data_IF_143104240443
#
_entry.id   IF_143104240443
#
_cell.length_a   1.000
_cell.length_b   1.000
_cell.length_c   1.000
_cell.angle_alpha   90.00
_cell.angle_beta   90.00
_cell.angle_gamma   90.00
#
_symmetry.space_group_name_H-M   'P 1'
#
loop_
_entity.id
_entity.type
_entity.pdbx_description
1 polymer ?
#
# COMPACT_ATOMS: atom_id res chain seq x y z
N UNK A 1 7.85 8.87 17.46
CA UNK A 1 8.33 7.86 16.82
C UNK A 1 7.11 7.64 15.69
N UNK A 2 6.13 7.43 16.19
CA UNK A 2 4.83 6.91 15.30
C UNK A 2 4.42 8.32 14.35
N UNK A 3 4.57 9.11 14.97
CA UNK A 3 4.72 10.41 14.36
C UNK A 3 5.10 10.62 12.96
N UNK A 4 6.68 10.66 13.50
CA UNK A 4 7.69 11.00 12.69
C UNK A 4 7.71 10.05 10.97
N UNK A 5 7.06 8.78 11.57
CA UNK A 5 7.00 7.24 10.75
C UNK A 5 5.51 8.19 9.60
N UNK A 6 4.37 8.85 10.46
CA UNK A 6 3.34 9.07 8.94
C UNK A 6 3.82 10.28 8.77
N UNK A 7 4.38 11.45 8.88
CA UNK A 7 5.43 12.53 8.22
C UNK A 7 5.88 12.04 7.30
N UNK A 8 6.72 11.26 7.14
CA UNK A 8 7.66 10.64 6.22
C UNK A 8 6.43 9.79 5.33
N UNK A 9 5.69 9.09 5.67
CA UNK A 9 4.25 8.68 4.58
C UNK A 9 4.22 9.25 3.64
N UNK A 10 3.47 10.90 4.39
CA UNK A 10 2.96 12.02 3.55
C UNK A 10 4.07 12.16 2.56
N UNK A 11 5.27 12.42 3.26
CA UNK A 11 6.32 12.87 1.88
C UNK A 11 6.48 12.57 0.66
N UNK A 12 6.82 10.55 1.37
CA UNK A 12 6.37 9.71 0.13
C UNK A 12 5.33 9.64 -0.44
N UNK A 13 4.17 10.16 -0.15
CA UNK A 13 2.78 10.02 -0.76
C UNK A 13 2.91 11.36 -2.12
N UNK A 14 3.27 12.55 -1.91
CA UNK A 14 3.96 13.80 -2.25
C UNK A 14 4.61 13.70 -3.17
N UNK A 15 5.66 13.05 -3.22
CA UNK A 15 6.69 12.80 -4.09
C UNK A 15 6.17 11.83 -5.33
N UNK A 16 5.30 10.88 -4.71
CA UNK A 16 5.26 10.09 -5.55
C UNK A 16 3.55 10.83 -6.28
N UNK A 17 2.96 11.44 -5.95
CA UNK A 17 1.89 12.11 -6.48
C UNK A 17 2.54 13.15 -7.69
N UNK A 18 3.63 13.82 -7.62
CA UNK A 18 4.62 15.28 -8.32
C UNK A 18 5.34 14.22 -9.57
N UNK A 19 5.10 12.88 -9.52
CA UNK A 19 5.96 11.54 -10.29
C UNK A 19 7.51 11.22 -9.94
N UNK A 20 7.78 11.57 -8.75
CA UNK A 20 9.15 11.47 -8.30
C UNK A 20 9.06 10.30 -7.70
N UNK A 21 9.42 8.95 -8.37
CA UNK A 21 9.28 7.85 -8.20
C UNK A 21 10.51 7.46 -7.33
N UNK A 22 11.34 7.86 -7.67
CA UNK A 22 12.83 7.48 -6.93
C UNK A 22 13.00 7.92 -5.46
N UNK A 23 12.90 9.21 -5.35
CA UNK A 23 12.43 9.85 -3.82
C UNK A 23 11.40 8.96 -2.97
N UNK A 24 9.94 8.76 -4.11
CA UNK A 24 9.29 7.91 -2.85
C UNK A 24 9.69 7.05 -2.50
N UNK A 25 10.19 5.97 -3.19
CA UNK A 25 11.01 4.67 -3.32
C UNK A 25 11.92 4.72 -1.89
N UNK A 26 13.08 5.81 -1.70
CA UNK A 26 13.96 6.16 -1.21
C UNK A 26 13.20 6.62 0.38
N UNK A 27 12.25 7.31 0.18
CA UNK A 27 11.85 7.56 2.21
C UNK A 27 11.09 6.63 2.43
N UNK A 28 10.19 5.62 1.66
CA UNK A 28 9.74 4.86 2.26
C UNK A 28 10.44 3.27 2.28
N UNK A 29 11.80 2.98 1.93
CA UNK A 29 12.80 2.63 2.13
C UNK A 29 13.71 3.08 3.66
N UNK A 30 13.29 4.09 4.11
CA UNK A 30 13.99 4.98 5.35
C UNK A 30 12.66 4.69 6.36
N UNK A 31 12.01 4.81 6.20
CA UNK A 31 10.99 4.16 7.06
C UNK A 31 10.79 2.77 7.41
N UNK A 32 10.62 2.37 6.59
CA UNK A 32 11.16 0.85 7.09
C UNK A 32 12.35 0.66 7.47
N UNK A 33 13.66 1.11 7.42
CA UNK A 33 14.48 0.97 8.26
C UNK A 33 14.45 1.44 9.58
N UNK A 34 13.77 3.02 9.84
CA UNK A 34 13.40 3.11 10.81
C UNK A 34 12.72 2.63 12.08
N UNK A 35 11.68 1.58 11.36
CA UNK A 35 10.84 0.92 11.42
C UNK A 35 11.67 -0.85 12.01
N UNK A 36 12.81 -1.07 11.61
CA UNK A 36 13.11 -1.95 11.98
C UNK A 36 14.34 -1.87 12.98
N UNK A 37 14.96 -0.72 12.91
CA UNK A 37 15.91 -0.28 13.92
C UNK A 37 15.32 0.15 15.13
N UNK A 38 13.88 0.62 15.66
CA UNK A 38 13.31 0.87 16.13
C UNK A 38 12.27 -0.17 17.12
N UNK A 39 12.42 -1.29 16.34
CA UNK A 39 11.12 -2.63 16.25
C UNK A 39 10.08 -2.56 16.49
N UNK A 40 9.52 -1.24 15.97
CA UNK A 40 8.20 -0.67 16.04
C UNK A 40 7.45 -1.27 14.74
N UNK A 41 6.26 -2.13 15.44
CA UNK A 41 5.53 -2.28 13.87
C UNK A 41 5.01 -1.34 13.31
N UNK A 42 4.89 -1.03 11.83
CA UNK A 42 4.40 0.01 11.39
C UNK A 42 2.60 -0.39 11.26
N UNK A 43 2.36 0.25 11.44
CA UNK A 43 0.46 0.20 11.34
C UNK A 43 0.25 -0.21 9.76
N UNK A 44 -1.18 -0.60 9.81
CA UNK A 44 -1.57 -1.48 8.72
C UNK A 44 -1.57 -0.29 7.77
N UNK A 45 -2.27 0.80 8.06
CA UNK A 45 -2.29 1.75 7.29
C UNK A 45 -0.89 1.92 6.16
N UNK A 46 0.30 2.64 6.49
CA UNK A 46 1.42 2.30 6.09
C UNK A 46 1.91 1.37 5.42
N UNK A 47 1.82 0.11 6.08
CA UNK A 47 1.92 -1.21 5.32
C UNK A 47 1.44 -1.33 4.07
N UNK A 48 0.22 -0.81 4.10
CA UNK A 48 -0.25 -1.31 2.52
C UNK A 48 -0.39 -0.09 1.24
N UNK A 49 0.45 0.92 1.96
CA UNK A 49 0.24 2.39 1.01
C UNK A 49 2.04 1.89 0.23
N UNK A 50 2.52 0.93 0.53
CA UNK A 50 3.52 1.02 -0.30
C UNK A 50 3.71 -0.22 -1.12
N UNK A 51 4.89 0.00 -2.45
CA UNK A 51 5.12 -1.43 -2.90
C UNK A 51 5.99 -2.32 -2.42
N UNK A 52 5.44 -3.73 -2.04
CA UNK A 52 7.06 -4.50 -1.71
C UNK A 52 7.75 -4.82 -1.74
N UNK A 53 7.80 -4.51 -3.51
CA UNK A 53 9.12 -4.91 -4.34
C UNK A 53 10.06 -3.22 -4.46
N UNK A 54 9.53 -2.61 -5.24
CA UNK A 54 10.37 -1.54 -5.53
C UNK A 54 9.70 -0.09 -4.37
N UNK A 55 9.28 -0.50 -3.47
CA UNK A 55 8.95 0.23 -2.29
C UNK A 55 8.30 2.11 -2.46
N UNK A 56 7.98 2.45 -3.80
CA UNK A 56 7.37 3.18 -4.13
C UNK A 56 5.98 3.87 -3.81
N UNK A 57 5.37 4.27 -3.07
CA UNK A 57 3.70 4.69 -2.83
C UNK A 57 2.57 4.55 -3.48
N UNK A 58 2.05 4.14 -3.32
CA UNK A 58 0.89 2.92 -3.83
C UNK A 58 -0.20 4.11 -3.95
N UNK A 59 -0.39 4.68 -5.40
CA UNK A 59 -1.81 6.14 -5.11
C UNK A 59 -2.20 5.35 -6.58
N UNK A 60 -3.77 4.99 -6.13
CA UNK A 60 -4.85 4.52 -7.58
C UNK A 60 -4.51 5.46 -8.32
N UNK A 61 -4.92 5.25 -9.45
CA UNK A 61 -4.49 5.99 -10.96
C UNK A 61 -3.23 6.50 -11.22
N UNK A 62 -2.45 6.54 -9.89
CA UNK A 62 -0.91 7.13 -10.75
C UNK A 62 -0.17 6.23 -10.44
N UNK A 63 0.23 5.40 -9.65
CA UNK A 63 1.24 4.42 -9.15
C UNK A 63 1.08 2.70 -9.50
N UNK A 64 -0.77 2.53 -8.66
CA UNK A 64 -1.33 1.49 -8.49
C UNK A 64 -2.57 1.38 -9.41
N UNK A 65 -2.69 -0.19 -9.72
CA UNK A 65 -4.26 -0.27 -10.53
C UNK A 65 -4.67 -1.42 -9.42
N UNK A 66 -5.68 -0.99 -8.89
CA UNK A 66 -6.50 -1.98 -8.82
C UNK A 66 -7.64 -2.61 -9.21
N UNK A 67 -7.66 -3.48 -9.45
CA UNK A 67 -8.84 -4.47 -9.92
C UNK A 67 -9.83 -5.55 -8.88
N UNK A 68 -10.55 -6.12 -9.28
CA UNK A 68 -11.23 -6.51 -8.79
C UNK A 68 -11.05 -8.30 -9.57
N UNK A 69 -10.71 -9.85 -9.50
CA UNK A 69 -11.01 -10.23 -10.35
C UNK A 69 -11.43 -11.74 -9.93
N UNK A 70 -12.24 -12.52 -10.77
CA UNK A 70 -12.11 -14.13 -10.35
C UNK A 70 -11.65 -15.11 -10.52
N UNK A 71 -11.54 -16.07 -9.70
CA UNK A 71 -10.89 -17.13 -10.24
C UNK A 71 -11.50 -18.55 -9.27
N UNK A 72 -12.53 -19.21 -10.40
CA UNK A 72 -13.26 -19.86 -9.60
C UNK A 72 -14.38 -19.49 -9.18
N UNK A 73 -14.76 -19.97 -7.39
CA UNK A 73 -15.66 -19.69 -6.67
C UNK A 73 -15.21 -18.17 -5.80
N UNK A 74 -13.52 -18.06 -6.19
CA UNK A 74 -12.81 -16.89 -4.83
C UNK A 74 -13.02 -15.61 -5.65
N UNK A 75 -12.89 -14.45 -5.11
CA UNK A 75 -12.74 -13.22 -5.65
C UNK A 75 -11.20 -12.80 -5.19
N UNK A 76 -10.49 -11.88 -5.86
CA UNK A 76 -9.30 -11.24 -5.44
C UNK A 76 -9.19 -9.81 -5.94
N UNK A 77 -9.17 -9.24 -4.65
CA UNK A 77 -8.11 -7.84 -5.27
C UNK A 77 -7.11 -7.68 -5.22
N UNK A 78 -6.69 -7.54 -6.73
CA UNK A 78 -5.61 -7.94 -7.40
C UNK A 78 -5.10 -6.06 -7.40
N UNK A 79 -3.63 -6.27 -6.61
CA UNK A 79 -2.97 -4.66 -6.81
C UNK A 79 -1.76 -4.53 -7.58
N UNK A 80 -1.80 -3.89 -8.76
CA UNK A 80 -0.44 -3.99 -9.79
C UNK A 80 0.15 -2.57 -9.30
N UNK A 81 1.83 -2.20 -9.00
CA UNK A 81 2.48 -1.51 -9.26
C UNK A 81 2.58 -0.95 -10.56
N UNK A 82 2.00 0.29 -10.85
CA UNK A 82 2.45 0.29 -12.54
C UNK A 82 3.75 0.91 -12.70
N UNK A 83 4.55 1.64 -11.40
CA UNK A 83 6.24 1.67 -11.24
C UNK A 83 6.95 0.09 -12.27
N UNK A 84 7.09 -0.67 -11.08
CA UNK A 84 7.48 -1.49 -11.30
C UNK A 84 6.76 -2.87 -11.75
N UNK A 85 5.91 -2.98 -11.80
CA UNK A 85 4.69 -4.57 -12.37
C UNK A 85 4.57 -5.50 -11.20
N UNK A 86 4.86 -4.95 -9.93
CA UNK A 86 4.89 -6.31 -9.14
C UNK A 86 3.31 -6.28 -8.64
N UNK A 87 2.83 -7.32 -8.46
CA UNK A 87 1.26 -8.10 -8.26
C UNK A 87 1.01 -8.16 -7.10
N UNK A 88 0.23 -7.68 -6.09
CA UNK A 88 -0.25 -8.62 -5.12
C UNK A 88 -1.50 -8.94 -4.96
N UNK A 89 -1.85 -10.18 -4.64
CA UNK A 89 -3.46 -10.34 -4.91
C UNK A 89 -4.10 -11.08 -3.47
N UNK A 90 -5.11 -9.77 -3.16
CA UNK A 90 -5.67 -10.37 -1.81
C UNK A 90 -6.91 -11.08 -1.99
N UNK A 91 -6.95 -12.53 -1.45
CA UNK A 91 -8.86 -12.16 -1.50
C UNK A 91 -9.47 -11.89 -0.65
N UNK A 92 -10.61 -11.79 -1.84
CA UNK A 92 -12.01 -11.05 -0.38
C UNK A 92 -12.60 -12.02 -0.30
N UNK A 93 -12.41 -12.29 1.49
CA UNK A 93 -13.06 -13.25 1.74
C UNK A 93 -14.37 -13.13 1.91
N UNK A 94 -15.24 -14.74 2.08
CA UNK A 94 -16.29 -14.42 2.42
C UNK A 94 -16.86 -13.67 3.06
N UNK A 95 -17.64 -12.56 2.59
CA UNK A 95 -17.93 -11.55 4.28
C UNK A 95 -19.28 -12.67 4.96
N UNK A 96 -18.54 -12.80 5.87
CA UNK A 96 -19.62 -13.48 7.03
C UNK A 96 -20.29 -12.19 7.79
N UNK A 97 -21.57 -12.36 7.02
CA UNK A 97 -22.89 -11.25 7.34
C UNK A 97 -22.78 -10.05 7.39
N UNK A 98 -22.01 -9.03 6.64
CA UNK A 98 -22.48 -7.82 6.62
C UNK A 98 -23.92 -7.17 7.11
N UNK A 99 -24.16 -7.11 7.80
CA UNK A 99 -25.71 -6.59 8.06
C UNK A 99 -25.35 -5.28 7.38
N UNK A 100 -26.38 -4.84 6.59
CA UNK A 100 -26.61 -3.69 5.65
C UNK A 100 -26.75 -2.70 7.42
N UNK A 101 -26.75 -1.74 7.22
CA UNK A 101 -27.21 -0.85 8.43
C UNK A 101 -28.86 -0.16 7.71
N UNK A 102 -29.37 -1.12 8.59
CA UNK A 102 -31.27 -0.79 8.08
C UNK A 102 -31.24 0.98 7.75
N UNK A 103 -32.28 1.26 6.90
CA UNK A 103 -32.64 2.16 6.54
C UNK A 103 -34.38 2.08 6.22
#
# INVERSE_FOLDING_TARGET
>A
MLEDIMRLSQFSFSAAQEGDFDLSSRVNELIIRISQMTRVRLPPEIKRTYCKRCKVSLIPGVTLSVRVRSQGRQKYVVRRCLVCGYIHRMPLGRQSGGKEPAA
#
